data_IF_474756836916
#
_entry.id   IF_474756836916
#
_cell.length_a   1.000
_cell.length_b   1.000
_cell.length_c   1.000
_cell.angle_alpha   90.00
_cell.angle_beta   90.00
_cell.angle_gamma   90.00
#
_symmetry.space_group_name_H-M   'P 1'
#
loop_
_entity.id
_entity.type
_entity.pdbx_description
1 polymer ?
#
# COMPACT_ATOMS: atom_id res chain seq x y z
N UNK A 1 -8.25 -3.42 -18.66
CA UNK A 1 -7.86 -2.22 -18.37
C UNK A 1 -6.89 -2.35 -16.60
N UNK A 2 -8.04 -2.86 -15.64
CA UNK A 2 -7.82 -3.14 -14.93
C UNK A 2 -6.66 -3.99 -14.24
N UNK A 3 -6.49 -4.58 -14.78
CA UNK A 3 -4.86 -5.65 -14.42
C UNK A 3 -3.49 -5.12 -14.52
N UNK A 4 -3.98 -4.05 -15.55
CA UNK A 4 -2.80 -3.08 -16.14
C UNK A 4 -2.56 -1.61 -15.27
N UNK A 5 -3.77 -1.29 -14.02
CA UNK A 5 -3.66 -0.54 -13.16
C UNK A 5 -2.82 -0.71 -11.85
N UNK A 6 -3.69 -2.32 -11.68
CA UNK A 6 -2.97 -2.88 -10.40
C UNK A 6 -1.32 -3.07 -10.52
N UNK A 7 -0.99 -3.81 -11.89
CA UNK A 7 0.44 -3.77 -12.05
C UNK A 7 1.34 -2.44 -12.30
N UNK A 8 0.70 -1.12 -12.92
CA UNK A 8 1.21 0.03 -12.70
C UNK A 8 1.47 0.28 -11.79
N UNK A 9 0.61 -0.08 -10.48
CA UNK A 9 0.79 0.70 -9.08
C UNK A 9 1.87 -0.46 -8.43
N UNK A 10 2.21 -1.51 -8.85
CA UNK A 10 2.67 -2.93 -8.40
C UNK A 10 4.29 -2.19 -8.94
N UNK A 11 4.54 -1.80 -10.45
CA UNK A 11 5.66 -1.55 -10.59
C UNK A 11 6.36 0.20 -10.30
N UNK A 12 5.51 1.07 -9.72
CA UNK A 12 5.95 2.18 -9.30
C UNK A 12 6.02 1.26 -8.24
N UNK A 13 5.18 0.84 -6.86
CA UNK A 13 6.07 0.46 -5.85
C UNK A 13 7.13 -0.68 -5.51
N UNK A 14 7.50 -1.75 -7.08
CA UNK A 14 8.60 -2.07 -7.35
C UNK A 14 9.48 -0.99 -7.64
N UNK A 15 9.47 0.11 -8.12
CA UNK A 15 10.65 0.71 -8.30
C UNK A 15 10.84 2.18 -6.97
N UNK A 16 9.75 2.40 -6.34
CA UNK A 16 10.49 3.21 -5.08
C UNK A 16 10.69 2.18 -4.31
N UNK A 17 10.96 1.27 -3.84
CA UNK A 17 11.15 -0.38 -2.97
C UNK A 17 12.74 -0.15 -3.51
N UNK A 18 12.99 -0.01 -4.89
CA UNK A 18 14.01 -0.18 -5.50
C UNK A 18 15.28 0.94 -5.34
N UNK A 19 14.54 2.03 -5.71
CA UNK A 19 15.37 3.42 -6.26
C UNK A 19 15.26 4.06 -4.40
N UNK A 20 14.27 4.22 -4.00
CA UNK A 20 14.10 4.77 -2.47
C UNK A 20 14.57 4.12 -1.41
N UNK A 21 13.57 2.50 -1.03
CA UNK A 21 13.57 2.27 0.26
C UNK A 21 15.20 1.00 0.24
N UNK A 22 15.19 0.38 -0.89
CA UNK A 22 16.61 -0.35 -0.20
C UNK A 22 17.98 0.36 -0.55
N UNK A 23 17.89 1.22 -1.46
CA UNK A 23 19.31 2.18 -1.54
C UNK A 23 19.52 2.70 0.19
N UNK A 24 18.82 3.05 1.00
CA UNK A 24 18.47 3.19 2.53
C UNK A 24 18.78 1.67 3.15
N UNK A 25 17.98 1.03 3.09
CA UNK A 25 17.60 -0.39 4.00
C UNK A 25 18.62 -1.62 3.74
N UNK A 26 19.45 -1.78 2.66
CA UNK A 26 20.75 -1.79 3.00
C UNK A 26 21.86 -1.35 4.41
N UNK A 27 21.76 -0.23 4.51
CA UNK A 27 22.03 0.06 5.82
C UNK A 27 21.84 -0.18 7.02
N UNK A 28 19.99 -0.69 7.61
CA UNK A 28 19.06 -0.61 8.58
C UNK A 28 19.02 -2.43 8.64
N UNK A 29 19.02 -3.40 7.87
CA UNK A 29 18.75 -4.50 8.36
C UNK A 29 20.25 -5.07 9.06
N UNK A 30 21.27 -4.47 9.22
CA UNK A 30 22.36 -5.08 9.51
C UNK A 30 22.42 -4.18 11.26
N UNK A 31 21.19 -3.77 11.65
CA UNK A 31 21.60 -3.27 13.12
C UNK A 31 20.82 -4.57 14.13
N UNK A 32 19.75 -5.33 13.42
CA UNK A 32 19.36 -6.02 14.19
C UNK A 32 18.74 -7.62 14.08
N UNK A 33 19.75 -8.16 12.85
CA UNK A 33 20.51 -9.21 12.72
C UNK A 33 22.33 -9.51 13.01
N UNK A 34 22.71 -9.93 14.41
CA UNK A 34 23.63 -10.69 14.53
C UNK A 34 24.62 -10.42 15.61
N UNK A 35 24.40 -11.14 16.92
CA UNK A 35 25.66 -11.48 17.52
C UNK A 35 27.19 -11.36 16.54
N UNK A 36 28.23 -10.67 16.45
CA UNK A 36 29.12 -11.52 16.50
C UNK A 36 29.66 -11.69 14.62
N UNK A 37 29.54 -9.74 13.90
CA UNK A 37 30.57 -9.31 12.79
C UNK A 37 29.94 -7.77 12.48
N UNK A 38 30.97 -6.80 13.50
CA UNK A 38 30.62 -5.66 12.69
C UNK A 38 31.17 -5.32 11.12
N UNK A 39 30.18 -5.47 10.26
CA UNK A 39 30.42 -5.18 8.62
C UNK A 39 30.33 -3.31 8.63
N UNK A 40 31.06 -2.94 8.74
CA UNK A 40 31.49 -1.44 8.59
C UNK A 40 30.91 -1.08 7.54
N UNK A 41 29.67 -0.43 7.89
CA UNK A 41 28.77 0.29 7.13
C UNK A 41 29.12 1.67 6.65
N UNK A 42 29.64 2.31 5.52
CA UNK A 42 30.22 3.96 5.47
C UNK A 42 28.23 4.00 5.48
N UNK A 43 28.40 5.14 5.70
CA UNK A 43 27.34 6.29 5.89
C UNK A 43 26.85 6.45 4.15
N UNK A 44 25.75 6.72 3.76
CA UNK A 44 25.57 7.31 2.15
C UNK A 44 26.28 8.18 1.70
N UNK A 45 26.89 8.32 0.26
CA UNK A 45 27.07 9.96 0.26
C UNK A 45 25.87 10.86 -0.16
N UNK A 46 26.58 12.41 -0.52
CA UNK A 46 25.39 13.05 -0.74
C UNK A 46 25.09 12.81 -1.74
N UNK A 47 26.05 12.35 -2.75
CA UNK A 47 25.13 11.80 -4.21
C UNK A 47 24.08 10.69 -4.14
N UNK A 48 24.61 9.91 -3.14
CA UNK A 48 23.22 8.94 -2.92
C UNK A 48 21.64 9.16 -2.61
N UNK A 49 21.91 9.74 -1.57
CA UNK A 49 20.59 10.59 -1.13
C UNK A 49 20.59 11.26 -2.07
N UNK A 50 20.87 12.22 -2.84
CA UNK A 50 20.30 13.07 -3.91
C UNK A 50 19.76 12.19 -4.54
N UNK A 51 20.16 11.10 -5.43
CA UNK A 51 19.97 10.00 -6.07
C UNK A 51 18.45 9.43 -5.56
N UNK A 52 18.52 8.88 -4.57
CA UNK A 52 17.25 8.88 -4.29
C UNK A 52 15.97 9.75 -3.64
N UNK A 53 16.00 11.12 -3.58
CA UNK A 53 15.28 12.14 -3.34
C UNK A 53 14.93 12.70 -5.00
N UNK A 54 15.15 12.29 -6.47
CA UNK A 54 15.23 12.43 -7.25
C UNK A 54 14.06 11.70 -7.63
N UNK A 55 14.70 10.36 -7.46
CA UNK A 55 13.91 9.23 -7.76
C UNK A 55 12.44 9.17 -6.96
N UNK A 56 12.51 9.60 -5.74
CA UNK A 56 11.04 9.83 -5.00
C UNK A 56 10.38 11.19 -5.52
N UNK A 57 10.78 12.06 -5.93
CA UNK A 57 10.24 13.12 -6.47
C UNK A 57 9.79 12.85 -7.85
N UNK A 58 10.41 11.71 -9.20
CA UNK A 58 9.66 11.80 -10.12
C UNK A 58 8.71 10.25 -9.85
N UNK A 59 8.83 9.43 -9.29
CA UNK A 59 7.76 8.81 -8.82
C UNK A 59 6.58 9.12 -8.05
N UNK A 60 6.53 9.88 -7.54
CA UNK A 60 5.37 10.64 -6.64
C UNK A 60 4.97 11.71 -8.25
N UNK A 61 5.35 12.45 -8.86
CA UNK A 61 4.88 13.03 -10.09
C UNK A 61 4.28 11.92 -11.21
N UNK A 62 4.80 10.88 -11.30
CA UNK A 62 4.50 9.90 -12.01
C UNK A 62 2.91 9.09 -11.70
N UNK A 63 2.81 8.91 -9.73
CA UNK A 63 1.35 8.19 -9.30
C UNK A 63 0.59 9.15 -9.45
N UNK A 64 0.95 10.39 -8.79
CA UNK A 64 0.18 11.67 -8.95
C UNK A 64 -0.63 12.53 -10.09
N UNK A 65 0.11 11.91 -11.11
CA UNK A 65 -0.21 12.75 -13.16
C UNK A 65 -1.25 11.89 -12.94
N UNK A 66 -0.62 9.98 -12.62
CA UNK A 66 -1.64 9.37 -13.36
C UNK A 66 -3.41 8.91 -12.24
N UNK A 67 -3.30 9.69 -10.96
CA UNK A 67 -4.51 9.99 -10.34
C UNK A 67 -5.28 10.57 -10.87
N UNK A 68 -4.18 11.93 -11.33
CA UNK A 68 -5.33 13.33 -12.04
C UNK A 68 -5.85 13.03 -13.20
N UNK A 69 -5.40 11.79 -14.21
CA UNK A 69 -5.78 11.56 -15.22
C UNK A 69 -6.69 10.62 -15.52
N UNK A 70 -7.33 10.13 -14.02
CA UNK A 70 -8.57 8.80 -14.12
C UNK A 70 -9.62 9.82 -13.87
N UNK A 71 -9.99 11.29 -13.39
CA UNK A 71 -10.85 11.66 -13.21
C UNK A 71 -11.26 11.79 -11.72
N UNK A 72 -10.75 10.85 -10.77
CA UNK A 72 -11.51 10.04 -9.54
C UNK A 72 -12.10 10.89 -8.77
N UNK A 73 -13.29 11.18 -8.39
CA UNK A 73 -14.11 11.78 -7.46
C UNK A 73 -13.61 12.54 -6.28
N UNK A 74 -12.50 11.90 -5.84
CA UNK A 74 -12.04 12.10 -4.40
C UNK A 74 -10.39 12.65 -4.58
N UNK A 75 -9.82 12.93 -3.88
CA UNK A 75 -7.87 13.94 -4.35
C UNK A 75 -7.38 12.42 -3.89
N UNK A 76 -7.04 11.68 -4.50
CA UNK A 76 -6.10 10.65 -4.22
C UNK A 76 -4.96 10.96 -4.44
N UNK A 77 -3.49 11.04 -3.48
CA UNK A 77 -2.30 11.00 -3.43
C UNK A 77 -1.58 10.40 -3.16
N UNK A 78 -0.35 10.33 -3.86
CA UNK A 78 0.95 9.74 -3.09
C UNK A 78 2.06 10.80 -2.50
N UNK A 79 2.04 10.80 -0.97
CA UNK A 79 2.75 11.80 -0.80
C UNK A 79 3.89 10.83 0.03
N UNK A 80 4.89 11.40 1.35
CA UNK A 80 5.83 11.33 2.12
C UNK A 80 5.47 11.14 3.42
N UNK A 81 5.69 10.00 3.72
CA UNK A 81 5.59 9.67 5.48
C UNK A 81 6.31 10.52 6.20
N UNK A 82 6.76 9.98 7.49
CA UNK A 82 7.63 10.79 8.65
C UNK A 82 8.92 10.37 8.40
N UNK A 83 9.40 8.66 7.73
CA UNK A 83 10.35 8.36 7.24
C UNK A 83 9.78 8.83 5.33
N UNK A 84 11.26 9.48 5.08
CA UNK A 84 11.26 10.67 3.93
C UNK A 84 11.57 9.46 2.92
N UNK A 85 11.09 7.74 3.21
CA UNK A 85 11.27 7.10 2.12
C UNK A 85 9.91 6.04 2.47
N UNK A 86 9.08 6.62 3.02
CA UNK A 86 7.84 5.75 3.09
C UNK A 86 7.22 6.29 2.29
N UNK A 87 6.13 5.58 1.39
CA UNK A 87 4.89 6.19 0.23
C UNK A 87 3.94 6.18 1.54
N UNK A 88 3.31 6.95 1.42
CA UNK A 88 1.94 7.24 1.74
C UNK A 88 1.08 7.78 1.17
N UNK A 89 -0.27 6.84 1.10
CA UNK A 89 -1.54 7.38 0.63
C UNK A 89 -2.36 8.33 0.97
N UNK A 90 -2.71 9.18 0.48
CA UNK A 90 -3.66 10.56 1.18
C UNK A 90 -4.63 10.28 0.14
N UNK A 91 -6.21 10.55 0.42
CA UNK A 91 -7.60 10.24 -0.34
C UNK A 91 -8.13 11.61 0.76
N UNK A 92 -8.47 12.57 -0.18
CA UNK A 92 -8.89 14.14 0.75
C UNK A 92 -7.98 14.75 1.42
N UNK A 93 -7.32 14.76 1.17
CA UNK A 93 -5.90 14.76 2.69
C UNK A 93 -5.64 14.33 3.79
N UNK A 94 -6.93 13.17 3.91
CA UNK A 94 -6.54 11.77 5.02
C UNK A 94 -5.49 10.77 4.54
N UNK A 95 -4.43 10.33 5.90
CA UNK A 95 -4.06 8.65 5.40
C UNK A 95 -5.48 8.02 5.79
N UNK A 96 -5.46 7.24 4.53
CA UNK A 96 -6.50 6.12 4.81
C UNK A 96 -5.90 4.66 5.19
N UNK A 97 -6.36 4.08 6.70
CA UNK A 97 -5.53 2.87 7.26
C UNK A 97 -6.80 1.95 6.82
N UNK A 98 -5.84 0.38 6.79
CA UNK A 98 -6.53 -0.95 6.24
C UNK A 98 -8.08 -0.84 7.34
N UNK A 99 -8.11 -0.75 8.69
CA UNK A 99 -8.87 -1.03 9.79
C UNK A 99 -10.22 0.08 9.51
N UNK A 100 -10.06 1.26 8.74
CA UNK A 100 -11.16 2.37 8.46
C UNK A 100 -12.14 1.24 7.52
N UNK A 101 -10.93 0.91 6.04
CA UNK A 101 -11.77 -0.18 5.42
C UNK A 101 -12.40 -1.25 5.66
N UNK A 102 -12.02 -1.95 6.45
CA UNK A 102 -12.32 -2.94 6.47
C UNK A 102 -13.74 -2.80 7.74
N UNK A 103 -13.23 -1.97 8.57
CA UNK A 103 -14.83 -1.44 9.46
C UNK A 103 -15.78 -1.35 8.62
N UNK A 104 -15.41 -0.16 7.67
CA UNK A 104 -16.46 0.12 6.10
C UNK A 104 -17.33 -1.23 5.98
N UNK A 105 -16.60 -1.97 5.36
CA UNK A 105 -16.72 -3.17 4.21
C UNK A 105 -17.49 -4.17 5.41
N UNK A 106 -16.84 -4.49 6.04
CA UNK A 106 -17.86 -5.52 7.39
C UNK A 106 -19.05 -4.62 8.30
N UNK A 107 -19.43 -3.62 7.51
CA UNK A 107 -21.09 -2.90 8.26
C UNK A 107 -21.61 -3.16 7.31
N UNK A 108 -21.38 -3.82 5.82
CA UNK A 108 -22.45 -4.05 5.06
C UNK A 108 -23.47 -5.27 5.18
N UNK A 109 -24.73 -5.17 4.52
CA UNK A 109 -25.42 -6.03 4.90
C UNK A 109 -25.10 -7.34 4.95
N UNK A 110 -24.34 -7.23 3.72
CA UNK A 110 -23.36 -8.86 3.60
C UNK A 110 -22.26 -9.23 4.26
N UNK A 111 -21.62 -8.45 4.95
CA UNK A 111 -20.73 -8.61 5.57
C UNK A 111 -19.66 -8.43 4.82
N UNK A 112 -19.40 -7.04 3.34
CA UNK A 112 -18.59 -7.04 2.49
C UNK A 112 -18.41 -7.91 1.86
N UNK A 113 -19.02 -8.58 1.44
CA UNK A 113 -18.77 -9.85 0.17
C UNK A 113 -18.82 -9.33 -0.85
N UNK A 114 -19.43 -8.09 -1.10
CA UNK A 114 -19.70 -7.55 -2.56
C UNK A 114 -18.65 -7.11 -2.81
N UNK A 115 -17.88 -6.66 -1.43
CA UNK A 115 -16.68 -5.25 -1.73
C UNK A 115 -15.61 -6.14 -2.01
N UNK A 116 -15.76 -7.04 -1.36
CA UNK A 116 -14.42 -8.29 -1.47
C UNK A 116 -14.49 -8.59 -2.73
N UNK A 117 -15.35 -8.82 -3.62
CA UNK A 117 -15.46 -9.65 -4.80
C UNK A 117 -15.27 -8.09 -5.90
N UNK A 118 -15.75 -7.06 -5.64
CA UNK A 118 -15.65 -5.53 -6.12
C UNK A 118 -13.51 -5.93 -6.06
N UNK A 119 -13.22 -5.63 -5.17
CA UNK A 119 -11.80 -4.91 -5.05
C UNK A 119 -11.15 -6.46 -5.69
N UNK A 120 -11.31 -7.78 -5.80
CA UNK A 120 -10.96 -9.24 -6.34
C UNK A 120 -11.17 -8.60 -7.74
N UNK A 121 -12.24 -8.23 -8.16
CA UNK A 121 -12.48 -7.94 -9.81
C UNK A 121 -11.60 -6.91 -10.24
N UNK A 122 -11.25 -5.82 -9.39
CA UNK A 122 -10.14 -4.70 -10.38
C UNK A 122 -8.89 -5.14 -10.04
N UNK A 123 -8.18 -6.21 -9.46
CA UNK A 123 -7.04 -6.88 -9.59
C UNK A 123 -6.89 -8.17 -10.24
N UNK A 124 -7.54 -8.62 -10.72
CA UNK A 124 -7.77 -9.78 -11.17
C UNK A 124 -8.91 -10.07 -12.86
N UNK A 125 -9.20 -9.11 -13.15
CA UNK A 125 -10.06 -9.29 -14.27
C UNK A 125 -9.66 -7.80 -15.24
N UNK A 126 -10.16 -7.08 -16.45
CA UNK A 126 -9.97 -6.37 -17.52
C UNK A 126 -10.68 -5.05 -17.74
N UNK A 127 -12.13 -5.79 -17.10
CA UNK A 127 -13.19 -4.82 -17.02
C UNK A 127 -13.76 -3.80 -15.65
N UNK A 128 -13.03 -3.84 -14.59
CA UNK A 128 -13.00 -3.12 -13.38
C UNK A 128 -12.16 -2.21 -13.64
N UNK A 129 -12.30 -1.06 -13.72
CA UNK A 129 -11.36 0.29 -13.31
C UNK A 129 -11.18 0.41 -12.16
N UNK A 130 -9.66 1.59 -11.34
CA UNK A 130 -9.61 2.01 -10.23
C UNK A 130 -10.87 2.84 -9.60
N UNK A 131 -11.43 3.45 -11.20
CA UNK A 131 -12.48 4.63 -10.74
C UNK A 131 -13.55 4.00 -10.28
N UNK A 132 -14.44 2.80 -10.83
CA UNK A 132 -15.36 2.56 -10.18
C UNK A 132 -15.19 1.49 -9.23
N UNK A 133 -14.42 1.62 -8.16
CA UNK A 133 -14.67 1.28 -7.05
C UNK A 133 -14.71 2.44 -6.24
N UNK A 134 -15.58 1.99 -5.29
CA UNK A 134 -15.94 2.68 -4.03
C UNK A 134 -15.03 3.64 -3.07
N UNK A 135 -14.41 4.76 -2.76
CA UNK A 135 -13.77 5.53 -2.32
C UNK A 135 -12.51 4.26 -1.24
N UNK A 136 -13.14 3.51 -0.42
CA UNK A 136 -12.15 3.10 0.24
C UNK A 136 -11.63 1.68 -0.24
N UNK A 137 -12.50 1.28 -1.35
CA UNK A 137 -11.30 0.14 -2.37
C UNK A 137 -10.56 0.74 -2.86
N UNK A 138 -10.84 2.10 -3.53
CA UNK A 138 -9.70 2.80 -4.35
C UNK A 138 -8.48 3.25 -3.55
N UNK A 139 -8.81 3.43 -1.94
CA UNK A 139 -7.53 3.25 -0.99
C UNK A 139 -7.20 2.37 -0.59
N UNK A 140 -8.06 1.36 -0.65
CA UNK A 140 -6.95 -0.25 -0.31
C UNK A 140 -6.73 -0.72 -1.31
N UNK A 141 -6.20 -0.07 -2.86
CA UNK A 141 -6.24 -1.07 -4.43
C UNK A 141 -4.78 0.32 -3.78
N UNK A 142 -4.88 1.20 -3.92
CA UNK A 142 -3.41 2.02 -3.95
C UNK A 142 -2.13 1.60 -2.87
N UNK A 143 -2.86 1.46 -1.26
CA UNK A 143 -2.26 1.01 0.01
C UNK A 143 -1.43 -0.42 -0.57
N UNK A 144 -2.12 -1.00 -1.17
CA UNK A 144 -1.99 -2.81 -1.12
C UNK A 144 -0.90 -3.07 -2.38
N UNK A 145 -1.15 -2.25 -3.59
CA UNK A 145 -0.33 -2.38 -4.49
C UNK A 145 0.63 -1.17 -4.92
N UNK A 146 0.64 -0.20 -4.49
CA UNK A 146 1.94 0.70 -4.58
C UNK A 146 2.82 0.84 -3.28
N UNK A 147 1.71 1.21 -1.66
CA UNK A 147 2.43 1.68 -0.39
C UNK A 147 3.15 0.31 0.48
N UNK A 148 2.19 -0.64 -0.10
CA UNK A 148 3.41 -2.12 0.57
C UNK A 148 4.30 -2.68 -0.35
N UNK A 149 3.96 -2.45 -1.46
CA UNK A 149 4.95 -2.95 -2.43
C UNK A 149 5.86 -1.86 -2.50
N UNK A 150 6.16 -0.64 -2.24
CA UNK A 150 7.11 0.38 -2.57
C UNK A 150 8.04 0.05 -0.81
N UNK A 151 7.30 -0.71 0.21
CA UNK A 151 8.38 -0.60 1.57
C UNK A 151 8.64 -2.60 1.32
N UNK A 152 8.65 -2.98 0.47
CA UNK A 152 9.20 -4.29 -0.04
C UNK A 152 8.25 -5.65 0.49
N UNK A 153 6.93 -5.12 0.50
CA UNK A 153 6.00 -6.57 0.97
C UNK A 153 5.25 -6.35 -0.51
N UNK A 154 5.84 -7.35 -1.75
CA UNK A 154 5.52 -7.53 -3.08
C UNK A 154 5.14 -8.64 -2.81
N UNK A 155 5.81 -9.65 -2.25
CA UNK A 155 5.12 -11.29 -1.46
C UNK A 155 4.07 -11.22 -0.82
N UNK A 156 3.89 -10.49 -0.87
CA UNK A 156 2.45 -10.33 0.29
C UNK A 156 1.20 -10.02 -0.38
N UNK A 157 1.65 -9.28 -1.63
CA UNK A 157 0.40 -9.46 -2.28
C UNK A 157 -0.33 -11.16 -2.86
N UNK A 158 0.60 -11.72 -3.10
CA UNK A 158 0.20 -13.34 -3.97
C UNK A 158 0.28 -14.29 -2.38
N UNK A 159 0.99 -13.58 -1.32
CA UNK A 159 0.53 -14.93 -0.55
C UNK A 159 -0.07 -14.39 0.91
N UNK A 160 -0.73 -13.14 1.14
CA UNK A 160 -1.36 -13.22 1.81
C UNK A 160 -2.79 -12.23 1.25
N UNK A 161 -2.45 -11.30 0.93
CA UNK A 161 -4.02 -10.05 0.62
C UNK A 161 -4.90 -11.15 -0.31
N UNK A 162 -4.37 -11.77 -1.53
CA UNK A 162 -4.98 -12.96 -2.41
C UNK A 162 -6.11 -13.61 -1.62
N UNK A 163 -5.48 -14.72 -0.76
CA UNK A 163 -6.12 -15.81 -0.26
C UNK A 163 -6.68 -15.13 0.84
N UNK A 164 -6.59 -13.59 1.57
CA UNK A 164 -7.39 -13.03 2.28
C UNK A 164 -8.74 -12.75 1.48
N UNK A 165 -8.40 -11.68 0.36
CA UNK A 165 -10.10 -11.30 -0.31
C UNK A 165 -10.53 -12.80 -0.71
N UNK A 166 -10.19 -13.67 -1.12
CA UNK A 166 -10.69 -14.95 -1.73
C UNK A 166 -11.38 -15.75 -0.76
N UNK A 167 -10.53 -15.83 0.46
CA UNK A 167 -11.89 -16.36 2.04
C UNK A 167 -13.02 -15.35 2.03
N UNK A 168 -12.80 -13.57 1.91
CA UNK A 168 -14.33 -12.98 2.43
C UNK A 168 -15.21 -12.99 0.89
N UNK A 169 -14.22 -13.13 -0.27
CA UNK A 169 -15.65 -13.36 -1.46
C UNK A 169 -16.40 -14.56 -1.39
N UNK A 170 -15.62 -16.24 -0.67
CA UNK A 170 -16.34 -17.36 -0.25
C UNK A 170 -17.16 -17.70 1.02
N UNK A 171 -17.31 -16.53 1.63
CA UNK A 171 -17.91 -16.34 2.93
C UNK A 171 -19.18 -17.08 2.51
N UNK A 172 -19.66 -17.94 3.90
CA UNK A 172 -20.78 -18.79 3.69
C UNK A 172 -22.17 -17.63 4.10
N UNK A 173 -21.52 -16.62 5.18
CA UNK A 173 -22.31 -16.16 6.31
C UNK A 173 -21.64 -14.44 6.37
N UNK A 174 -22.96 -13.56 6.14
CA UNK A 174 -22.70 -11.91 6.49
C UNK A 174 -21.32 -12.40 7.74
N UNK A 175 -21.95 -12.48 8.79
CA UNK A 175 -20.85 -12.73 10.02
C UNK A 175 -19.67 -13.27 9.89
N UNK A 176 -19.72 -14.06 9.05
CA UNK A 176 -18.24 -14.85 8.87
C UNK A 176 -17.33 -13.99 7.60
N UNK A 177 -17.70 -13.08 6.72
CA UNK A 177 -17.38 -11.99 5.83
C UNK A 177 -16.66 -10.94 6.91
N UNK A 178 -17.60 -10.29 7.64
CA UNK A 178 -17.12 -9.15 8.60
C UNK A 178 -15.85 -9.69 9.58
N UNK A 179 -16.14 -10.79 10.01
CA UNK A 179 -15.36 -11.65 10.95
C UNK A 179 -13.61 -11.16 9.88
N UNK A 180 -13.55 -12.18 8.96
CA UNK A 180 -12.56 -12.05 8.25
C UNK A 180 -12.11 -10.32 7.79
N UNK A 181 -12.90 -9.61 7.12
CA UNK A 181 -12.76 -8.65 6.87
C UNK A 181 -11.71 -7.59 8.51
N UNK A 182 -12.62 -8.13 9.88
CA UNK A 182 -11.95 -7.89 10.89
C UNK A 182 -10.56 -8.35 11.42
N UNK A 183 -10.06 -9.70 10.91
CA UNK A 183 -8.94 -10.23 10.38
C UNK A 183 -7.78 -9.48 9.65
N UNK A 184 -8.10 -8.58 9.28
CA UNK A 184 -6.88 -7.85 8.21
C UNK A 184 -5.36 -7.79 8.75
N UNK A 185 -5.27 -7.43 10.34
CA UNK A 185 -4.35 -6.89 10.56
C UNK A 185 -3.33 -8.17 11.15
N UNK A 186 -3.82 -9.63 11.06
CA UNK A 186 -2.88 -10.81 11.03
C UNK A 186 -3.05 -11.65 10.03
N UNK A 187 -4.31 -11.40 9.00
CA UNK A 187 -3.96 -12.40 7.76
C UNK A 187 -3.20 -11.39 6.55
N UNK A 188 -3.16 -10.11 6.62
CA UNK A 188 -2.42 -9.19 5.51
C UNK A 188 -1.68 -8.46 6.70
N UNK A 189 -0.49 -8.91 7.14
CA UNK A 189 0.36 -7.95 8.02
C UNK A 189 1.43 -7.12 6.99
N UNK A 190 0.94 -6.21 6.65
CA UNK A 190 1.43 -4.90 6.18
C UNK A 190 2.58 -4.62 6.61
N UNK A 191 3.70 -3.91 6.67
CA UNK A 191 4.70 -2.78 7.83
C UNK A 191 3.77 -2.17 8.64
N UNK A 192 3.65 -2.85 9.82
CA UNK A 192 2.81 -1.34 10.76
C UNK A 192 4.23 -1.66 11.87
N UNK A 193 5.49 -1.95 11.09
CA UNK A 193 6.49 -1.62 12.41
C UNK A 193 7.06 -0.04 11.84
N UNK A 194 6.50 0.58 12.33
CA UNK A 194 6.83 2.18 13.20
C UNK A 194 5.66 2.62 14.06
N UNK A 195 6.19 2.89 15.15
CA UNK A 195 4.64 2.65 16.16
C UNK A 195 4.25 4.03 16.45
N UNK A 196 4.47 4.90 15.79
CA UNK A 196 4.89 6.05 15.46
C UNK A 196 4.38 6.88 14.28
N UNK A 197 3.70 6.67 13.75
CA UNK A 197 2.92 7.80 12.45
C UNK A 197 2.79 9.04 13.76
N UNK A 198 2.52 9.96 13.81
CA UNK A 198 2.30 11.18 14.84
C UNK A 198 1.62 12.02 13.85
N UNK A 199 0.28 12.49 14.52
CA UNK A 199 -0.68 13.17 13.70
C UNK A 199 -0.07 15.06 14.04
N UNK A 200 1.12 14.59 13.52
CA UNK A 200 2.04 16.32 12.93
C UNK A 200 2.64 15.78 11.65
N UNK A 201 2.70 14.27 11.42
CA UNK A 201 3.56 13.49 10.11
C UNK A 201 2.35 13.87 8.99
N UNK A 202 1.44 14.67 8.69
CA UNK A 202 -0.13 14.34 8.45
C UNK A 202 -0.25 16.39 7.30
N UNK A 203 0.60 16.85 7.60
CA UNK A 203 0.09 18.54 7.73
C UNK A 203 1.55 19.24 6.57
N UNK A 204 1.34 18.43 5.00
CA UNK A 204 1.18 19.12 3.98
C UNK A 204 0.34 19.10 2.81
#
# INVERSE_FOLDING_TARGET
MSLQEAEFLTNCGRYWCAKVWLRKSAKVATTLYTSTRVIDVKPPTDEEVKKADTARTDIISVVNGYFSSMNLPHTIKLGRGWQIYDPVIRVDNKCHRYLDVAAWAGSMQDGGVAQAISFHNWYSDTETTLLSLPVHLQALAVITHMAEVGRGYSSSLESELKPWIESICNASTPLEAKKLWGEVKTRFTPSLTYPEDSRLDYMD
#
